data_IF_496405777468
#
_entry.id   IF_496405777468
#
_cell.length_a   1.000
_cell.length_b   1.000
_cell.length_c   1.000
_cell.angle_alpha   90.00
_cell.angle_beta   90.00
_cell.angle_gamma   90.00
#
_symmetry.space_group_name_H-M   'P 1'
#
loop_
_entity.id
_entity.type
_entity.pdbx_description
1 polymer ?
#
# COMPACT_ATOMS: atom_id res chain seq x y z
N UNK A 1 9.02 3.30 -9.86
CA UNK A 1 8.92 4.99 -9.50
C UNK A 1 8.30 5.18 -7.91
N UNK A 2 9.07 5.27 -6.60
CA UNK A 2 8.89 5.55 -5.54
C UNK A 2 7.01 5.61 -5.66
N UNK A 3 6.78 6.74 -6.25
CA UNK A 3 5.60 7.39 -6.00
C UNK A 3 4.44 6.48 -6.32
N UNK A 4 4.15 5.22 -7.21
CA UNK A 4 3.76 4.36 -7.45
C UNK A 4 3.52 3.09 -6.26
N UNK A 5 4.49 2.99 -5.50
CA UNK A 5 4.74 2.07 -4.34
C UNK A 5 3.77 2.79 -3.31
N UNK A 6 4.08 4.12 -2.73
CA UNK A 6 3.14 5.02 -1.94
C UNK A 6 1.66 5.37 -2.69
N UNK A 7 1.53 5.07 -3.94
CA UNK A 7 -0.03 5.31 -4.09
C UNK A 7 -0.84 3.69 -3.76
N UNK A 8 -0.14 2.62 -4.37
CA UNK A 8 -0.61 1.62 -3.64
C UNK A 8 -1.30 1.42 -2.66
N UNK A 9 -0.07 1.79 -1.77
CA UNK A 9 0.11 1.83 0.07
C UNK A 9 -1.43 2.37 0.18
N UNK A 10 -1.67 3.92 -0.35
CA UNK A 10 -3.01 4.54 -0.20
C UNK A 10 -4.28 3.90 -0.52
N UNK A 11 -4.17 3.26 -1.82
CA UNK A 11 -5.80 2.41 -2.19
C UNK A 11 -6.04 1.57 -1.14
N UNK A 12 -4.93 0.64 -0.80
CA UNK A 12 -5.13 -0.33 0.67
C UNK A 12 -5.83 0.15 1.27
N UNK A 13 -5.05 1.12 1.82
CA UNK A 13 -5.61 2.04 2.84
C UNK A 13 -6.72 2.19 2.62
N UNK A 14 -7.58 2.53 1.83
CA UNK A 14 -8.85 3.45 1.60
C UNK A 14 -9.53 1.84 1.60
N UNK A 15 -9.39 0.87 0.67
CA UNK A 15 -10.16 -0.44 1.01
C UNK A 15 -10.53 -1.06 1.84
N UNK A 16 -9.41 -0.84 3.01
CA UNK A 16 -9.16 -1.09 4.44
C UNK A 16 -10.46 -0.52 5.48
N UNK A 17 -10.21 0.83 5.31
CA UNK A 17 -11.23 2.21 5.37
C UNK A 17 -12.80 1.97 5.37
N UNK A 18 -12.61 1.39 4.07
CA UNK A 18 -14.26 1.62 3.36
C UNK A 18 -14.85 -0.01 4.23
N UNK A 19 -13.96 -0.77 4.45
CA UNK A 19 -14.56 -2.06 5.12
C UNK A 19 -15.67 -2.82 4.32
N UNK A 20 -16.38 -2.44 3.27
CA UNK A 20 -17.42 -3.23 2.66
C UNK A 20 -17.52 -3.10 1.37
N UNK A 21 -17.85 -3.92 0.18
CA UNK A 21 -17.81 -3.70 -1.32
C UNK A 21 -19.15 -2.59 -1.72
N UNK A 22 -18.85 -2.01 -2.64
CA UNK A 22 -19.65 -1.08 -3.41
C UNK A 22 -20.26 0.33 -2.24
N UNK A 23 -19.03 0.62 -1.05
CA UNK A 23 -19.26 2.25 -0.56
C UNK A 23 -18.89 2.81 -1.42
N UNK A 24 -19.47 4.10 -1.56
CA UNK A 24 -19.76 4.99 -2.76
C UNK A 24 -18.29 5.66 -1.66
N UNK A 25 -17.17 6.20 -2.55
CA UNK A 25 -15.56 7.13 -2.35
C UNK A 25 -15.26 7.40 -3.59
N UNK A 26 -15.44 9.24 -3.39
CA UNK A 26 -14.66 9.59 -4.34
C UNK A 26 -13.01 10.17 -4.13
N UNK A 27 -12.20 9.49 -4.87
CA UNK A 27 -10.65 9.78 -4.67
C UNK A 27 -10.02 10.67 -5.97
N UNK A 28 -9.79 11.90 -5.00
CA UNK A 28 -9.58 12.99 -6.02
C UNK A 28 -7.92 13.18 -5.49
N UNK A 29 -7.22 13.06 -7.09
CA UNK A 29 -5.42 13.04 -6.79
C UNK A 29 -5.10 14.72 -7.39
N UNK A 30 -3.96 14.58 -6.79
CA UNK A 30 -3.54 16.07 -7.16
C UNK A 30 -2.76 15.89 -8.51
N UNK A 31 -3.06 16.76 -9.61
CA UNK A 31 -2.93 16.90 -10.80
C UNK A 31 -1.13 17.08 -11.38
N UNK A 32 -1.06 15.64 -11.63
CA UNK A 32 0.57 15.74 -12.11
C UNK A 32 0.51 14.65 -13.27
N UNK A 33 1.11 15.73 -14.71
CA UNK A 33 0.95 15.17 -15.69
C UNK A 33 1.93 14.06 -15.69
N UNK A 34 3.03 13.56 -15.00
CA UNK A 34 4.08 12.91 -15.22
C UNK A 34 3.27 11.34 -14.42
N UNK A 35 2.39 11.18 -13.31
CA UNK A 35 2.30 10.19 -12.65
C UNK A 35 0.39 9.96 -12.67
N UNK A 36 -0.02 10.68 -13.10
CA UNK A 36 -1.84 10.68 -13.18
C UNK A 36 -2.06 9.54 -14.13
N UNK A 37 -1.18 9.60 -15.07
CA UNK A 37 -1.66 7.78 -16.10
C UNK A 37 -1.77 6.82 -15.42
N UNK A 38 -0.23 6.82 -14.88
CA UNK A 38 0.23 5.49 -14.36
C UNK A 38 -0.83 5.07 -13.13
N UNK A 39 -0.98 6.24 -12.58
CA UNK A 39 -2.02 5.77 -11.33
C UNK A 39 -3.88 5.75 -11.84
N UNK A 40 -4.36 6.31 -12.89
CA UNK A 40 -4.95 5.59 -13.51
C UNK A 40 -5.04 3.94 -14.03
N UNK A 41 -4.03 3.76 -14.43
CA UNK A 41 -4.15 2.51 -15.33
C UNK A 41 -4.45 1.26 -13.92
N UNK A 42 -3.15 1.88 -12.54
CA UNK A 42 -2.88 0.47 -11.63
C UNK A 42 -4.84 0.45 -10.83
N UNK A 43 -5.30 2.02 -10.66
CA UNK A 43 -6.80 2.13 -9.85
C UNK A 43 -7.80 0.56 -10.91
N UNK A 44 -7.58 1.21 -12.00
CA UNK A 44 -8.48 -0.07 -13.16
C UNK A 44 -8.17 -1.43 -13.01
N UNK A 45 -6.73 -1.75 -13.11
CA UNK A 45 -6.28 -2.82 -12.63
C UNK A 45 -6.46 -3.37 -11.38
N UNK A 46 -6.60 -2.39 -10.32
CA UNK A 46 -7.05 -3.00 -8.72
C UNK A 46 -8.65 -3.18 -8.89
N UNK A 47 -9.33 -2.15 -9.46
CA UNK A 47 -10.68 -2.36 -9.80
C UNK A 47 -10.98 -3.31 -10.35
N UNK A 48 -10.43 -3.83 -11.54
CA UNK A 48 -10.81 -5.30 -12.16
C UNK A 48 -10.79 -6.21 -11.65
N UNK A 49 -9.36 -6.33 -10.82
CA UNK A 49 -9.08 -7.86 -10.12
C UNK A 49 -9.63 -8.03 -8.65
N UNK A 50 -10.58 -6.94 -8.40
CA UNK A 50 -11.08 -7.02 -7.11
C UNK A 50 -11.72 -8.00 -6.56
N UNK A 51 -12.90 -9.11 -7.91
CA UNK A 51 -13.64 -9.89 -7.07
C UNK A 51 -12.66 -11.39 -6.46
N UNK A 52 -11.46 -11.45 -6.50
CA UNK A 52 -10.85 -12.29 -6.14
C UNK A 52 -9.70 -12.18 -5.80
N UNK A 53 -9.15 -12.60 -4.09
CA UNK A 53 -7.90 -12.31 -3.43
C UNK A 53 -7.02 -12.52 -4.08
N UNK A 54 -5.59 -11.99 -4.18
CA UNK A 54 -4.43 -12.48 -4.63
C UNK A 54 -3.60 -12.92 -3.86
N UNK A 55 -3.63 -14.13 -3.80
CA UNK A 55 -2.41 -14.97 -2.87
C UNK A 55 -1.36 -14.84 -3.47
N UNK A 56 0.08 -14.59 -2.73
CA UNK A 56 1.21 -14.45 -3.41
C UNK A 56 1.80 -16.04 -2.82
N UNK A 57 1.28 -16.54 -1.89
CA UNK A 57 2.11 -17.44 -1.99
C UNK A 57 1.88 -17.82 0.18
N UNK A 58 2.12 -19.32 0.37
CA UNK A 58 1.83 -19.98 1.90
C UNK A 58 2.66 -18.61 2.85
N UNK A 59 1.80 -18.37 4.08
CA UNK A 59 2.54 -17.50 4.68
C UNK A 59 2.58 -16.00 4.10
N UNK A 60 2.53 -15.51 3.10
CA UNK A 60 2.60 -14.28 2.64
C UNK A 60 0.95 -13.18 2.77
N UNK A 61 1.49 -12.06 2.96
CA UNK A 61 -0.07 -11.17 2.75
C UNK A 61 -0.50 -11.27 1.69
N UNK A 62 -1.98 -12.02 2.03
CA UNK A 62 -2.68 -11.47 0.65
C UNK A 62 -3.43 -10.44 0.44
N UNK A 63 -3.40 -9.84 -0.96
CA UNK A 63 -3.53 -8.81 -1.61
C UNK A 63 -5.23 -8.95 -1.77
N UNK A 64 -6.17 -8.03 -0.94
CA UNK A 64 -7.38 -8.05 -1.26
C UNK A 64 -7.95 -6.27 -1.59
N UNK A 65 -8.36 -6.33 -2.39
CA UNK A 65 -8.85 -5.24 -3.22
C UNK A 65 -10.45 -5.44 -3.56
N UNK A 66 -11.00 -6.04 -2.70
CA UNK A 66 -12.72 -6.43 -2.89
C UNK A 66 -13.53 -5.01 -2.30
N UNK A 67 -13.04 -4.37 -1.52
CA UNK A 67 -13.77 -2.93 -1.10
C UNK A 67 -13.32 -2.00 -2.44
N UNK A 68 -12.81 -2.02 -3.34
CA UNK A 68 -12.26 -0.84 -4.15
C UNK A 68 -13.74 -0.31 -4.69
N UNK A 69 -13.43 1.14 -4.41
CA UNK A 69 -14.37 2.25 -5.05
C UNK A 69 -14.85 1.91 -6.13
N UNK A 70 -16.02 1.99 -6.96
CA UNK A 70 -16.19 2.01 -8.63
C UNK A 70 -16.41 3.15 -9.31
N UNK A 71 -16.09 4.21 -8.01
CA UNK A 71 -15.80 6.32 -9.18
C UNK A 71 -14.10 6.37 -9.44
N UNK A 72 -14.35 6.42 -10.55
CA UNK A 72 -12.98 6.84 -11.22
C UNK A 72 -12.17 7.81 -10.61
N UNK A 73 -11.01 7.52 -10.72
CA UNK A 73 -9.84 8.84 -9.86
C UNK A 73 -10.40 10.35 -10.66
N UNK A 74 -10.06 10.58 -9.67
CA UNK A 74 -10.32 12.43 -10.23
C UNK A 74 -9.17 13.15 -10.20
N UNK A 75 -9.14 13.45 -11.20
CA UNK A 75 -7.48 14.67 -11.11
C UNK A 75 -7.91 16.25 -10.92
N UNK A 76 -7.68 17.03 -9.62
CA UNK A 76 -7.81 18.43 -9.80
C UNK A 76 -6.21 18.71 -9.59
N UNK A 77 -6.05 20.07 -9.88
CA UNK A 77 -5.09 21.43 -9.26
C UNK A 77 -5.34 21.39 -8.15
N UNK A 78 -4.31 21.74 -7.04
CA UNK A 78 -4.86 22.31 -5.44
C UNK A 78 -5.46 23.30 -5.54
N UNK A 79 -5.54 24.21 -6.38
CA UNK A 79 -6.45 25.85 -6.57
C UNK A 79 -7.52 25.54 -6.87
N UNK A 80 -8.67 24.15 -7.11
CA UNK A 80 -10.14 23.89 -7.43
C UNK A 80 -9.99 22.80 -6.56
N UNK A 81 -9.35 22.48 -5.30
CA UNK A 81 -9.63 21.81 -4.71
C UNK A 81 -9.21 22.27 -3.17
N UNK A 82 -10.11 22.58 -2.29
CA UNK A 82 -9.62 22.49 -0.78
C UNK A 82 -9.42 21.66 0.03
N UNK A 83 -9.76 20.31 -0.65
CA UNK A 83 -9.31 19.11 -0.11
C UNK A 83 -8.09 18.83 -0.01
N UNK A 84 -7.68 19.22 -1.29
CA UNK A 84 -6.29 19.21 -1.69
C UNK A 84 -5.14 19.85 -0.60
N UNK A 85 -5.42 21.17 -0.62
CA UNK A 85 -4.69 22.16 0.45
C UNK A 85 -5.14 21.53 1.75
N UNK A 86 -6.14 20.96 1.98
CA UNK A 86 -6.27 20.28 3.54
C UNK A 86 -5.11 19.04 3.62
N UNK A 87 -5.06 18.12 2.61
CA UNK A 87 -4.21 17.24 2.83
C UNK A 87 -2.87 17.36 2.77
N UNK A 88 -2.25 18.91 2.26
CA UNK A 88 -0.89 18.99 2.33
C UNK A 88 -0.45 19.62 3.67
N UNK A 89 -1.75 20.76 4.15
CA UNK A 89 -1.21 20.99 6.01
C UNK A 89 -1.42 19.58 6.40
N UNK A 90 -2.01 18.49 6.55
CA UNK A 90 -1.99 17.61 7.44
C UNK A 90 -0.84 17.14 6.77
N UNK A 91 -0.19 16.60 6.15
CA UNK A 91 0.93 16.27 5.92
C UNK A 91 1.77 17.17 6.26
N UNK A 92 1.97 18.47 5.68
CA UNK A 92 3.37 18.90 6.62
C UNK A 92 3.09 19.20 7.68
N UNK A 93 1.98 18.76 8.66
CA UNK A 93 1.62 19.20 10.48
C UNK A 93 2.44 17.47 10.80
N UNK A 94 1.96 16.73 10.12
CA UNK A 94 2.56 15.39 10.69
C UNK A 94 4.16 14.95 10.38
N UNK A 95 4.78 15.65 9.21
CA UNK A 95 5.69 15.47 8.93
C UNK A 95 6.45 16.40 9.82
N UNK A 96 6.21 17.93 10.59
CA UNK A 96 6.64 18.05 11.07
C UNK A 96 7.16 17.70 13.11
N UNK A 97 6.00 16.59 12.68
CA UNK A 97 5.54 16.41 14.70
C UNK A 97 6.53 14.96 14.74
N UNK A 98 6.56 14.50 13.53
CA UNK A 98 7.45 13.52 13.35
C UNK A 98 9.50 13.48 13.12
N UNK A 99 9.30 14.96 13.05
CA UNK A 99 10.54 15.13 12.98
C UNK A 99 11.02 16.45 14.38
N UNK A 100 10.22 15.74 15.06
CA UNK A 100 10.60 16.29 16.45
C UNK A 100 10.32 18.44 16.56
N UNK A 101 10.00 18.90 15.65
CA UNK A 101 9.72 20.18 15.45
C UNK A 101 8.52 20.59 16.26
N UNK A 102 8.74 22.77 16.46
CA UNK A 102 7.58 23.00 17.17
C UNK A 102 6.37 22.74 16.39
N UNK A 103 5.46 22.85 16.76
CA UNK A 103 3.97 22.77 16.51
C UNK A 103 3.13 23.64 17.85
N UNK A 104 2.73 24.52 17.28
CA UNK A 104 1.37 25.45 17.56
C UNK A 104 0.24 24.27 18.55
N UNK A 105 -0.23 25.00 19.34
CA UNK A 105 -1.53 23.82 20.30
C UNK A 105 -2.55 23.80 19.30
N UNK A 106 -2.88 24.75 18.25
CA UNK A 106 -4.34 23.92 17.58
C UNK A 106 -3.73 23.12 16.28
N UNK A 107 -2.28 22.74 16.23
CA UNK A 107 -1.84 22.12 15.07
C UNK A 107 -1.11 20.54 15.96
N UNK A 108 -0.93 21.10 17.46
CA UNK A 108 -0.60 19.71 17.92
C UNK A 108 -1.56 19.01 18.01
N UNK A 109 -2.95 19.32 18.26
CA UNK A 109 -4.61 18.75 19.04
C UNK A 109 -4.55 17.92 17.77
N UNK A 110 -4.24 18.68 16.22
CA UNK A 110 -4.56 17.93 15.18
C UNK A 110 -4.08 16.84 15.02
N UNK A 111 -2.90 16.39 14.93
CA UNK A 111 -2.01 15.58 15.74
C UNK A 111 -2.94 14.45 15.99
N UNK A 112 -2.61 14.78 17.37
CA UNK A 112 -3.18 13.78 18.89
C UNK A 112 -4.95 13.20 18.53
N UNK A 113 -5.56 13.74 17.70
CA UNK A 113 -6.66 13.52 17.50
C UNK A 113 -6.98 12.55 16.46
N UNK A 114 -5.69 12.01 15.74
CA UNK A 114 -5.64 11.45 14.92
C UNK A 114 -4.57 10.45 15.13
N UNK A 115 -4.23 10.38 15.41
CA UNK A 115 -2.86 9.15 16.39
C UNK A 115 -3.50 7.99 15.96
N UNK A 116 -4.48 7.50 16.58
CA UNK A 116 -4.99 6.41 16.76
C UNK A 116 -5.55 5.83 15.29
N UNK A 117 -6.16 6.90 14.26
CA UNK A 117 -6.91 6.84 13.32
C UNK A 117 -5.94 6.47 12.06
N UNK A 118 -4.85 7.40 12.29
CA UNK A 118 -3.97 7.56 11.19
C UNK A 118 -2.98 5.92 10.93
N UNK A 119 -2.67 5.56 9.73
CA UNK A 119 -1.75 4.81 9.28
C UNK A 119 -0.33 5.48 8.75
N UNK A 120 0.67 4.81 9.36
CA UNK A 120 2.39 5.36 8.63
C UNK A 120 3.06 4.36 8.32
N UNK A 121 3.04 4.29 6.94
CA UNK A 121 4.42 2.59 6.74
C UNK A 121 5.48 3.51 6.15
N UNK A 122 6.67 3.07 6.48
CA UNK A 122 8.02 3.58 6.05
C UNK A 122 8.39 2.14 5.10
N UNK A 123 8.81 3.19 3.81
CA UNK A 123 9.31 2.14 3.11
C UNK A 123 10.95 2.16 2.87
N UNK A 124 11.49 2.54 4.18
CA UNK A 124 12.91 2.27 4.24
C UNK A 124 13.31 0.62 3.75
N UNK A 125 14.49 0.69 3.44
CA UNK A 125 14.92 -0.96 3.68
C UNK A 125 15.12 -1.59 4.77
N UNK A 126 15.84 -0.23 5.59
CA UNK A 126 15.78 -0.71 7.11
C UNK A 126 14.52 -1.26 8.02
N UNK A 127 13.83 -0.63 7.66
CA UNK A 127 12.20 -0.85 8.12
C UNK A 127 11.67 -2.12 7.72
N UNK A 128 11.92 -2.40 6.54
CA UNK A 128 11.46 -3.72 5.99
C UNK A 128 11.83 -4.90 6.55
N UNK A 129 13.46 -4.63 6.57
CA UNK A 129 14.32 -5.29 7.35
C UNK A 129 14.14 -6.21 8.90
N UNK A 130 14.12 -4.72 9.76
CA UNK A 130 13.35 -5.02 10.66
C UNK A 130 12.27 -5.78 10.54
N UNK A 131 11.03 -5.38 10.55
CA UNK A 131 9.82 -6.46 10.82
C UNK A 131 10.19 -7.61 10.12
N UNK A 132 10.64 -8.13 8.75
CA UNK A 132 11.18 -9.21 8.65
C UNK A 132 12.22 -10.27 9.79
N UNK A 133 12.51 -9.50 10.17
CA UNK A 133 13.84 -9.94 11.30
C UNK A 133 12.96 -10.79 12.43
N UNK A 134 11.99 -9.54 12.84
CA UNK A 134 11.13 -10.23 13.83
C UNK A 134 10.41 -10.83 13.36
N UNK A 135 9.57 -10.97 12.20
CA UNK A 135 8.70 -12.38 11.86
C UNK A 135 9.75 -13.36 11.91
N UNK A 136 10.76 -13.46 11.46
CA UNK A 136 11.65 -14.97 11.05
C UNK A 136 12.63 -15.13 12.58
N UNK A 137 12.58 -14.47 13.53
CA UNK A 137 13.20 -14.74 14.82
C UNK A 137 12.32 -15.90 15.75
N UNK A 138 11.32 -15.27 15.26
CA UNK A 138 10.02 -15.86 15.91
C UNK A 138 9.46 -17.40 15.20
N UNK A 139 10.27 -17.93 14.70
CA UNK A 139 9.77 -19.03 13.68
C UNK A 139 10.80 -20.23 13.69
N UNK A 140 9.96 -21.66 14.32
CA UNK A 140 11.03 -22.45 14.49
C UNK A 140 11.66 -22.93 13.22
N UNK A 141 12.80 -23.39 13.64
CA UNK A 141 13.60 -24.28 12.72
C UNK A 141 12.95 -25.18 11.75
N UNK A 142 12.90 -24.75 10.33
CA UNK A 142 11.83 -25.81 9.74
C UNK A 142 12.60 -27.30 9.81
N UNK A 143 11.90 -28.18 10.08
CA UNK A 143 12.21 -30.01 10.42
C UNK A 143 12.79 -30.36 8.47
N UNK A 144 13.01 -31.49 8.65
CA UNK A 144 13.96 -32.26 7.73
C UNK A 144 12.70 -32.19 6.29
N UNK A 145 11.45 -32.75 6.68
CA UNK A 145 10.20 -33.10 6.01
C UNK A 145 9.83 -32.01 5.51
N UNK A 146 9.64 -30.69 6.05
CA UNK A 146 9.35 -29.36 5.54
C UNK A 146 9.91 -28.52 4.01
N UNK A 147 11.69 -29.14 4.61
CA UNK A 147 12.91 -29.06 3.91
C UNK A 147 12.49 -29.54 2.54
N UNK A 148 12.12 -30.89 2.52
CA UNK A 148 11.86 -31.40 1.42
C UNK A 148 10.83 -30.83 0.65
N UNK A 149 9.89 -30.63 1.21
CA UNK A 149 8.67 -29.92 0.51
C UNK A 149 8.68 -29.30 0.02
N UNK A 150 9.62 -28.27 0.72
CA UNK A 150 10.05 -26.72 -0.27
C UNK A 150 10.60 -26.88 -0.95
N UNK A 151 11.89 -28.18 -1.60
CA UNK A 151 12.59 -28.66 -2.73
C UNK A 151 11.64 -28.49 -3.54
N UNK A 152 10.82 -29.48 -3.35
CA UNK A 152 9.66 -30.11 -4.55
C UNK A 152 8.62 -28.84 -4.65
N UNK A 153 8.43 -27.98 -4.03
CA UNK A 153 7.84 -26.67 -4.10
C UNK A 153 8.52 -25.97 -5.31
N UNK A 154 9.40 -25.40 -4.72
CA UNK A 154 10.63 -24.48 -5.36
C UNK A 154 10.92 -25.82 -7.46
N UNK A 155 10.85 -27.06 -6.89
CA UNK A 155 11.12 -27.70 -8.36
C UNK A 155 9.83 -27.06 -9.21
N UNK A 156 8.62 -26.90 -8.75
CA UNK A 156 7.24 -26.82 -9.26
C UNK A 156 7.34 -25.34 -10.31
N UNK A 157 7.67 -24.48 -8.99
CA UNK A 157 7.66 -23.05 -9.08
C UNK A 157 8.79 -22.55 -10.31
N UNK A 158 9.94 -23.64 -10.44
CA UNK A 158 11.01 -23.00 -11.51
C UNK A 158 10.67 -23.78 -12.65
N UNK A 159 10.08 -24.93 -12.67
CA UNK A 159 9.11 -25.54 -13.88
C UNK A 159 8.03 -24.86 -14.54
N UNK A 160 7.57 -24.19 -14.35
CA UNK A 160 6.51 -22.76 -14.58
C UNK A 160 6.92 -22.04 -14.75
N UNK A 161 8.07 -21.29 -14.03
CA UNK A 161 8.82 -20.53 -14.43
C UNK A 161 9.54 -20.65 -16.15
N UNK A 162 10.08 -21.59 -16.48
CA UNK A 162 10.98 -21.82 -17.16
C UNK A 162 10.69 -21.52 -18.30
N UNK A 163 9.16 -22.26 -19.44
CA UNK A 163 8.27 -21.64 -20.32
C UNK A 163 8.18 -20.24 -21.08
N UNK A 164 8.64 -18.97 -19.71
CA UNK A 164 8.70 -17.92 -19.99
C UNK A 164 10.07 -17.37 -19.70
N UNK A 165 10.48 -18.03 -19.51
CA UNK A 165 12.46 -17.44 -19.42
C UNK A 165 12.60 -17.11 -20.98
N UNK A 166 12.95 -16.13 -21.42
CA UNK A 166 13.38 -15.67 -22.70
C UNK A 166 14.89 -15.98 -22.54
N UNK A 167 14.82 -16.98 -23.64
CA UNK A 167 16.17 -17.36 -23.92
C UNK A 167 16.86 -16.15 -24.40
N UNK A 168 18.11 -15.47 -24.44
CA UNK A 168 18.77 -14.59 -24.99
C UNK A 168 19.60 -15.12 -26.05
#
# INVERSE_FOLDING_TARGET
>A
MPNMIGFQSVLHGICSRLGAPNRKANIIVDQQSQFNTTQRELNDLYFNIREQPWELGPGLPVMDMKNMPAEPLVFLSGTQSAGLELVDIYLWTFKRFMEDKELTKPLMRLVYTNLKTARTDNVSLQSVGKRFKEFFENKPEPTAEKMAQVRELRELEEARRMPYVMSK
#
